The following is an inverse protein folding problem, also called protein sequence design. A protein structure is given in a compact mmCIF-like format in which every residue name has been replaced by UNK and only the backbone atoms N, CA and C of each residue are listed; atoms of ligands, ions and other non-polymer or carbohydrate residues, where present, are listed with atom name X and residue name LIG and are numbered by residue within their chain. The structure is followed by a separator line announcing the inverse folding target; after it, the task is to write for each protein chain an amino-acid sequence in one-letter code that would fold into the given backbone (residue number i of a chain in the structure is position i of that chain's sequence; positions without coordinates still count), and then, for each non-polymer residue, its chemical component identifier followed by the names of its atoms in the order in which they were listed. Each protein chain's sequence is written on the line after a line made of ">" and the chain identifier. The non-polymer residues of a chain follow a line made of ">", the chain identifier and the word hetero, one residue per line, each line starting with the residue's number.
data_IF_354554043319
#
_entry.id   IF_354554043319
#
_cell.length_a   1.000
_cell.length_b   1.000
_cell.length_c   1.000
_cell.angle_alpha   90.00
_cell.angle_beta   90.00
_cell.angle_gamma   90.00
#
_symmetry.space_group_name_H-M   'P 1'
#
loop_
_entity.id
_entity.type
_entity.pdbx_description
1 polymer ?
#
# COMPACT_ATOMS: atom_id res chain seq x y z
N UNK A 1 21.91 5.87 3.92
CA UNK A 1 20.63 6.22 3.64
C UNK A 1 20.36 6.95 1.97
N UNK A 2 20.11 6.17 0.95
CA UNK A 2 19.41 6.81 -0.43
C UNK A 2 18.22 7.66 -0.10
N UNK A 3 18.49 9.15 -0.01
CA UNK A 3 17.29 9.73 -0.16
C UNK A 3 16.85 9.82 -1.73
N UNK A 4 15.70 9.34 -1.24
CA UNK A 4 15.07 9.00 -3.16
C UNK A 4 14.75 10.06 -3.28
N UNK A 5 15.07 11.17 -4.36
CA UNK A 5 13.91 12.55 -4.48
C UNK A 5 13.09 12.41 -6.20
N UNK A 6 12.15 12.58 -6.18
CA UNK A 6 11.62 12.36 -7.51
C UNK A 6 12.36 13.47 -8.27
N UNK A 7 12.14 13.09 -9.73
CA UNK A 7 12.57 14.23 -10.48
C UNK A 7 11.57 15.39 -10.42
N UNK A 8 12.64 16.79 -10.32
CA UNK A 8 12.20 17.55 -10.18
C UNK A 8 11.35 18.27 -11.38
N UNK A 9 9.81 18.19 -11.06
CA UNK A 9 8.78 18.35 -12.42
C UNK A 9 8.57 17.57 -13.02
N UNK A 10 8.83 16.60 -12.64
CA UNK A 10 7.60 14.79 -12.70
C UNK A 10 6.30 15.10 -12.58
N UNK A 11 5.39 16.01 -13.29
CA UNK A 11 4.11 15.44 -12.95
C UNK A 11 4.08 13.71 -13.39
N UNK A 12 3.79 13.04 -12.86
CA UNK A 12 3.45 11.20 -12.96
C UNK A 12 1.85 11.92 -13.85
N UNK A 13 2.60 11.85 -14.91
CA UNK A 13 1.56 11.49 -16.14
C UNK A 13 0.84 10.58 -15.77
N UNK A 14 -0.62 10.75 -15.90
CA UNK A 14 -1.58 9.46 -15.73
C UNK A 14 -1.02 8.45 -16.10
N UNK A 15 -0.72 7.11 -15.43
CA UNK A 15 0.14 6.08 -15.38
C UNK A 15 -0.58 5.36 -16.68
N UNK A 16 0.33 5.36 -18.01
CA UNK A 16 -0.42 4.93 -19.57
C UNK A 16 -0.08 3.57 -19.54
N UNK A 17 1.07 3.23 -18.57
CA UNK A 17 0.92 1.54 -18.54
C UNK A 17 0.35 0.82 -17.47
N UNK A 18 0.36 -0.29 -18.09
CA UNK A 18 -0.64 -1.65 -17.01
C UNK A 18 0.43 -1.67 -15.95
N UNK A 19 1.66 -1.69 -15.73
CA UNK A 19 2.35 -1.62 -14.66
C UNK A 19 3.17 -0.81 -14.42
N UNK A 20 2.33 0.35 -14.83
CA UNK A 20 3.87 1.79 -14.40
C UNK A 20 4.13 1.89 -12.98
N UNK A 21 2.99 0.61 -12.14
CA UNK A 21 3.07 1.02 -10.29
C UNK A 21 4.93 0.61 -10.47
N UNK A 22 4.89 -0.85 -11.04
CA UNK A 22 6.61 -1.06 -11.23
C UNK A 22 7.95 -0.52 -11.25
N UNK A 23 7.79 0.77 -12.59
CA UNK A 23 8.38 1.59 -12.79
C UNK A 23 8.74 2.84 -11.75
N UNK A 24 7.36 2.93 -10.82
CA UNK A 24 7.45 4.18 -9.89
C UNK A 24 7.60 3.99 -8.96
N UNK A 25 7.89 2.44 -8.48
CA UNK A 25 7.96 2.17 -7.08
C UNK A 25 8.88 2.31 -6.36
N UNK A 26 9.25 3.08 -5.42
CA UNK A 26 10.52 3.22 -4.61
C UNK A 26 10.42 2.74 -3.28
N UNK A 27 9.44 1.63 -3.18
CA UNK A 27 9.64 1.15 -1.43
C UNK A 27 8.71 2.30 -0.42
N UNK A 28 8.52 1.94 0.62
CA UNK A 28 8.02 2.68 1.23
C UNK A 28 6.62 2.41 1.77
N UNK A 29 5.94 3.05 2.49
CA UNK A 29 4.49 2.69 2.66
C UNK A 29 3.50 3.00 1.84
N UNK A 30 2.94 2.29 0.93
CA UNK A 30 1.72 3.01 -0.15
C UNK A 30 0.68 2.37 -0.07
N UNK A 31 -0.69 3.55 0.01
CA UNK A 31 -1.66 2.94 0.01
C UNK A 31 -2.33 2.69 -1.43
N UNK A 32 -2.69 1.38 -2.06
CA UNK A 32 -3.27 0.62 -2.79
C UNK A 32 -4.62 0.77 -3.25
N UNK A 33 -5.20 2.17 -4.02
CA UNK A 33 -6.59 2.17 -4.21
C UNK A 33 -6.35 2.21 -5.75
N UNK A 34 -7.62 1.74 -6.61
CA UNK A 34 -8.86 1.49 -5.86
C UNK A 34 -8.99 -0.14 -6.42
N UNK A 35 -7.75 -0.53 -6.91
CA UNK A 35 -7.60 -1.66 -7.06
C UNK A 35 -6.22 -2.68 -6.90
N UNK A 36 -6.17 -3.75 -5.78
CA UNK A 36 -5.21 -4.52 -5.36
C UNK A 36 -5.24 -5.79 -6.34
N UNK A 37 -3.79 -5.83 -6.42
CA UNK A 37 -3.12 -6.99 -7.57
C UNK A 37 -3.14 -6.14 -9.13
N UNK A 38 -3.27 -7.24 -9.69
CA UNK A 38 -2.80 -6.73 -11.01
C UNK A 38 -3.77 -6.26 -12.09
N UNK A 39 -3.26 -5.57 -13.48
CA UNK A 39 -4.49 -4.62 -14.00
C UNK A 39 -5.49 -5.35 -14.34
N UNK A 40 -6.63 -4.39 -14.18
CA UNK A 40 -8.26 -4.88 -14.30
C UNK A 40 -9.19 -3.73 -15.07
N UNK A 41 -10.34 -3.88 -15.03
CA UNK A 41 -11.40 -2.66 -15.98
C UNK A 41 -12.58 -2.86 -14.54
N UNK A 42 -12.71 -1.75 -13.88
CA UNK A 42 -13.95 -1.29 -13.25
C UNK A 42 -14.34 -0.41 -13.05
N UNK A 43 -15.88 -0.10 -12.99
CA UNK A 43 -16.45 1.21 -13.11
C UNK A 43 -16.46 2.05 -14.52
N UNK A 44 -16.11 1.24 -15.46
CA UNK A 44 -15.55 1.95 -17.02
C UNK A 44 -14.43 2.38 -16.97
N UNK A 45 -13.50 2.25 -15.87
CA UNK A 45 -11.93 2.42 -16.29
C UNK A 45 -11.43 1.58 -15.98
N UNK A 46 -10.28 1.81 -17.13
CA UNK A 46 -8.92 0.35 -16.57
C UNK A 46 -7.97 0.55 -15.82
N UNK A 47 -7.50 0.13 -14.86
CA UNK A 47 -6.57 0.24 -13.68
C UNK A 47 -5.50 -0.42 -13.91
N UNK A 48 -4.69 0.38 -13.52
CA UNK A 48 -2.89 -0.64 -13.71
C UNK A 48 -2.90 -1.35 -12.82
N UNK A 49 -1.80 -2.10 -12.63
CA UNK A 49 -1.05 -3.18 -11.20
C UNK A 49 -1.53 -2.28 -9.85
N UNK A 50 -2.14 -2.33 -9.38
CA UNK A 50 -2.20 -1.70 -8.04
C UNK A 50 -2.94 -0.63 -8.16
N UNK A 51 -3.80 -0.49 -8.73
CA UNK A 51 -4.83 0.77 -9.03
C UNK A 51 -3.94 2.09 -9.52
N UNK A 52 -3.98 3.57 -9.12
CA UNK A 52 -4.07 4.60 -9.32
C UNK A 52 -3.49 5.18 -8.00
N UNK A 53 -3.60 5.19 -7.13
CA UNK A 53 -3.32 5.87 -5.85
C UNK A 53 -1.59 6.36 -5.73
N UNK A 54 -1.00 4.97 -5.80
CA UNK A 54 -0.06 5.03 -5.75
C UNK A 54 0.81 5.88 -7.18
N UNK A 55 0.46 6.36 -7.88
CA UNK A 55 0.76 7.12 -9.18
C UNK A 55 0.49 8.12 -9.42
N UNK A 56 -0.33 8.75 -8.53
CA UNK A 56 -0.95 10.05 -8.29
C UNK A 56 -0.37 10.93 -7.55
N UNK A 57 -0.02 12.42 -7.84
CA UNK A 57 0.43 13.19 -6.78
C UNK A 57 -0.52 13.31 -5.86
N UNK A 58 0.06 13.46 -4.05
CA UNK A 58 -0.36 13.80 -3.53
C UNK A 58 0.10 15.40 -2.48
N UNK A 59 -0.94 16.20 -1.96
CA UNK A 59 -0.90 17.52 -1.62
C UNK A 59 -0.11 16.93 -0.03
N UNK A 60 0.63 17.50 0.66
CA UNK A 60 1.02 17.40 1.67
C UNK A 60 1.34 18.63 3.14
N UNK A 61 0.99 18.07 4.10
CA UNK A 61 0.41 19.18 4.92
C UNK A 61 0.97 18.71 6.76
N UNK A 62 2.03 19.15 6.96
CA UNK A 62 2.50 18.97 8.07
C UNK A 62 0.93 19.76 9.46
N UNK A 63 0.44 18.73 10.15
CA UNK A 63 -0.37 19.27 10.76
C UNK A 63 -0.18 19.17 12.40
N UNK A 64 1.25 18.67 12.81
CA UNK A 64 1.83 19.02 14.24
C UNK A 64 3.28 18.71 14.03
N UNK A 65 3.66 19.77 14.53
CA UNK A 65 5.28 19.69 15.00
C UNK A 65 5.73 19.93 16.25
N UNK A 66 5.90 19.29 17.46
CA UNK A 66 6.05 19.48 19.00
C UNK A 66 6.83 18.44 19.29
N UNK A 67 7.16 19.16 20.45
CA UNK A 67 8.33 17.80 21.20
C UNK A 67 7.44 16.67 21.90
N UNK A 68 6.27 16.54 21.51
CA UNK A 68 5.11 15.35 21.87
C UNK A 68 4.39 14.64 20.95
N UNK A 69 4.31 15.41 19.58
CA UNK A 69 3.99 14.85 18.38
C UNK A 69 4.49 15.36 17.33
N UNK A 70 4.64 14.95 16.09
CA UNK A 70 4.61 14.82 14.49
C UNK A 70 3.64 14.13 13.82
N UNK A 71 2.97 15.32 13.31
CA UNK A 71 2.22 14.63 12.03
C UNK A 71 2.01 15.31 10.90
N UNK A 72 1.67 14.76 9.97
CA UNK A 72 1.56 14.82 8.13
C UNK A 72 0.54 14.09 7.80
N UNK A 73 -0.32 14.90 7.05
CA UNK A 73 -1.86 15.11 6.58
C UNK A 73 -1.21 14.66 4.94
N UNK A 74 -1.68 13.96 3.86
CA UNK A 74 -1.33 13.78 2.83
C UNK A 74 -2.82 13.49 2.22
N UNK A 75 -2.92 14.56 0.84
CA UNK A 75 -4.49 13.70 0.37
C UNK A 75 -4.53 14.04 -1.19
N UNK A 76 -5.14 13.10 -1.42
CA UNK A 76 -5.33 13.28 -3.08
C UNK A 76 -6.87 12.61 -3.20
N UNK A 77 -7.42 13.15 -4.64
CA UNK A 77 -8.21 12.48 -5.63
C UNK A 77 -7.83 12.00 -6.72
N UNK A 78 -8.70 10.76 -6.82
CA UNK A 78 -8.27 9.91 -8.10
C UNK A 78 -8.81 10.85 -9.37
N UNK A 79 -8.31 10.27 -10.70
CA UNK A 79 -8.70 10.93 -12.12
C UNK A 79 -9.32 9.78 -12.79
N UNK A 80 -9.16 8.26 -12.43
CA UNK A 80 -9.91 7.25 -12.77
C UNK A 80 -11.16 6.60 -12.30
N UNK A 81 -11.11 7.21 -10.89
CA UNK A 81 -11.81 6.51 -10.17
C UNK A 81 -12.65 7.73 -9.29
N UNK A 82 -13.81 7.79 -8.65
CA UNK A 82 -14.57 8.65 -7.97
C UNK A 82 -13.35 9.17 -6.06
N UNK A 83 -12.82 8.39 -5.98
CA UNK A 83 -12.21 8.80 -4.81
C UNK A 83 -11.16 9.80 -4.56
N UNK A 84 -11.77 10.57 -3.19
CA UNK A 84 -10.85 11.57 -2.69
C UNK A 84 -10.29 10.61 -1.49
N UNK A 85 -8.96 10.54 -1.26
CA UNK A 85 -8.29 10.09 -0.37
C UNK A 85 -7.69 11.09 0.74
N UNK A 86 -8.06 10.99 2.41
CA UNK A 86 -7.29 11.55 3.43
C UNK A 86 -6.52 10.44 4.24
N UNK A 87 -5.51 10.61 4.60
CA UNK A 87 -4.20 10.19 5.15
C UNK A 87 -3.18 10.68 6.61
N UNK A 88 -3.63 10.88 7.48
CA UNK A 88 -2.89 10.77 8.57
C UNK A 88 -1.85 10.15 9.03
N UNK A 89 -0.02 10.44 9.29
CA UNK A 89 0.82 9.61 9.98
C UNK A 89 1.34 10.40 10.72
N UNK A 90 1.25 9.42 11.95
CA UNK A 90 1.53 10.14 13.14
C UNK A 90 2.64 9.53 14.31
N UNK A 91 3.43 10.29 14.83
CA UNK A 91 3.92 9.80 15.68
C UNK A 91 4.15 10.52 17.02
N UNK A 92 4.05 9.78 18.34
CA UNK A 92 3.92 10.70 19.41
C UNK A 92 5.57 10.36 20.32
N UNK A 93 5.73 11.27 21.05
CA UNK A 93 6.42 11.33 22.07
C UNK A 93 6.66 9.68 22.75
N UNK A 94 7.64 8.92 23.48
CA UNK A 94 7.55 7.96 23.98
C UNK A 94 7.24 6.72 23.38
N UNK A 95 6.42 6.94 22.26
CA UNK A 95 5.73 5.71 21.67
C UNK A 95 6.78 5.25 20.48
N UNK A 96 6.80 3.82 20.20
CA UNK A 96 7.71 2.89 19.21
C UNK A 96 6.21 2.65 18.09
N UNK A 97 5.48 3.48 17.88
CA UNK A 97 4.20 3.69 17.24
C UNK A 97 3.89 4.27 16.23
N UNK A 98 3.98 4.01 14.96
CA UNK A 98 3.74 4.80 13.84
C UNK A 98 1.63 5.07 13.69
N UNK A 99 0.96 5.70 14.01
CA UNK A 99 -0.75 5.65 13.44
C UNK A 99 -0.36 6.12 12.08
N UNK A 100 -1.39 5.57 11.69
CA UNK A 100 -1.65 5.75 10.27
C UNK A 100 -3.40 6.12 10.31
N UNK A 101 -4.13 6.81 9.93
CA UNK A 101 -5.21 6.90 9.76
C UNK A 101 -5.76 7.15 8.32
N UNK A 102 -6.73 6.47 7.47
CA UNK A 102 -7.18 7.08 5.99
C UNK A 102 -8.29 6.94 6.09
N UNK A 103 -9.05 8.12 5.42
CA UNK A 103 -10.36 7.95 5.06
C UNK A 103 -10.56 7.80 3.42
N UNK A 104 -11.42 7.31 2.68
CA UNK A 104 -11.76 7.09 1.55
C UNK A 104 -13.22 7.46 1.36
N UNK A 105 -13.10 8.81 0.23
CA UNK A 105 -14.71 9.13 0.31
C UNK A 105 -14.92 8.81 -1.32
N UNK A 106 -15.75 8.56 -1.60
CA UNK A 106 -16.66 8.27 -2.75
C UNK A 106 -17.53 9.73 -2.92
N UNK A 107 -16.97 10.01 -4.32
CA UNK A 107 -17.40 11.83 -4.68
C UNK A 107 -18.39 11.88 -5.82
N UNK A 108 -18.83 10.46 -6.23
CA UNK A 108 -19.53 10.10 -7.30
C UNK A 108 -21.06 9.58 -6.74
N UNK A 109 -21.65 9.51 -7.56
CA UNK A 109 -23.18 9.45 -7.68
C UNK A 109 -23.62 8.50 -7.21
N UNK A 110 -22.87 7.26 -7.25
CA UNK A 110 -23.34 6.09 -7.19
C UNK A 110 -22.17 4.97 -6.88
N UNK A 111 -22.45 4.03 -6.11
CA UNK A 111 -21.63 3.05 -5.65
C UNK A 111 -20.73 2.20 -6.25
N UNK A 112 -19.93 2.00 -5.87
CA UNK A 112 -18.19 1.27 -6.86
C UNK A 112 -18.07 0.44 -6.15
N UNK A 113 -17.58 -0.73 -6.72
CA UNK A 113 -16.47 -1.86 -6.01
C UNK A 113 -15.01 -1.38 -6.03
N UNK A 114 -14.48 -1.74 -5.05
CA UNK A 114 -12.93 -1.53 -4.64
C UNK A 114 -12.29 -2.65 -3.85
N UNK A 115 -11.33 -2.55 -4.17
CA UNK A 115 -10.08 -3.08 -2.94
C UNK A 115 -9.09 -2.29 -2.71
N UNK A 116 -8.71 -2.31 -1.43
CA UNK A 116 -8.05 -1.56 -0.88
C UNK A 116 -6.86 -2.22 0.42
N UNK A 117 -5.51 -1.90 -0.17
CA UNK A 117 -3.98 -2.21 0.67
C UNK A 117 -3.07 -1.51 0.51
N UNK A 118 -3.20 -1.89 2.15
CA UNK A 118 -1.73 -1.49 2.28
C UNK A 118 -0.07 -2.21 1.90
N UNK A 119 0.56 -1.20 0.95
CA UNK A 119 1.49 -1.91 0.21
C UNK A 119 2.81 -1.38 1.27
N UNK A 120 3.02 -2.55 2.65
CA UNK A 120 4.45 -1.80 3.24
C UNK A 120 5.52 -2.87 2.79
N UNK A 121 6.27 -1.92 2.56
CA UNK A 121 8.23 -2.75 2.74
C UNK A 121 8.77 -2.31 3.65
N UNK A 122 9.32 -3.25 4.12
CA UNK A 122 10.02 -3.62 5.36
C UNK A 122 11.53 -3.86 4.84
N UNK A 123 12.42 -2.85 5.85
CA UNK A 123 13.36 -2.88 5.58
C UNK A 123 14.73 -3.39 6.12
N UNK A 124 16.06 -3.44 5.85
CA UNK A 124 17.23 -3.31 7.04
C UNK A 124 17.10 -1.97 8.06
N UNK A 125 17.11 -2.12 9.23
CA UNK A 125 17.39 -3.14 10.50
C UNK A 125 16.50 -4.00 10.88
N UNK A 126 15.23 -3.69 10.41
CA UNK A 126 13.26 -3.81 10.91
C UNK A 126 13.39 -5.39 10.17
N UNK A 127 13.91 -6.02 9.04
CA UNK A 127 13.58 -7.35 8.31
C UNK A 127 15.34 -8.10 8.69
N UNK A 128 15.56 -9.28 9.31
CA UNK A 128 16.73 -10.06 9.81
C UNK A 128 16.13 -11.22 10.13
N UNK A 129 17.43 -12.40 9.95
CA UNK A 129 16.81 -13.39 10.50
C UNK A 129 15.81 -13.90 12.13
N UNK A 130 15.89 -12.80 12.54
CA UNK A 130 14.97 -12.88 14.13
C UNK A 130 13.88 -12.23 13.86
N UNK A 131 13.54 -11.16 12.80
CA UNK A 131 12.81 -10.61 12.28
C UNK A 131 10.78 -11.30 12.42
N UNK A 132 10.23 -10.95 13.72
CA UNK A 132 8.75 -11.58 13.81
C UNK A 132 7.60 -10.32 13.29
N UNK A 133 6.92 -11.72 12.75
CA UNK A 133 5.43 -10.42 12.21
C UNK A 133 4.40 -11.08 13.02
N UNK A 134 3.33 -9.83 13.75
CA UNK A 134 2.66 -10.25 14.40
C UNK A 134 1.94 -9.78 13.87
N UNK A 135 0.11 -10.25 13.38
CA UNK A 135 -0.63 -9.58 13.04
C UNK A 135 -2.19 -10.56 13.86
N UNK A 136 -3.43 -9.57 14.10
CA UNK A 136 -4.44 -9.91 14.75
C UNK A 136 -5.37 -10.52 13.76
N UNK A 137 -4.88 -12.08 13.50
CA UNK A 137 -5.61 -12.87 12.19
C UNK A 137 -5.64 -14.11 12.87
N UNK A 138 -6.56 -14.92 12.55
CA UNK A 138 -6.79 -16.07 12.65
C UNK A 138 -6.43 -17.22 11.46
N UNK A 139 -6.82 -16.18 10.46
CA UNK A 139 -6.21 -17.40 9.15
C UNK A 139 -5.92 -16.12 8.28
N UNK A 140 -4.87 -17.15 7.14
CA UNK A 140 -4.18 -16.32 6.13
C UNK A 140 -4.53 -16.98 4.74
N UNK A 141 -4.95 -15.96 3.50
CA UNK A 141 -5.27 -16.84 2.45
C UNK A 141 -4.22 -16.45 1.38
N UNK A 142 -3.11 -17.27 0.87
CA UNK A 142 -2.34 -16.92 0.32
C UNK A 142 -3.09 -16.33 -1.20
N UNK A 143 -2.70 -15.20 -1.65
CA UNK A 143 -2.86 -14.54 -3.50
C UNK A 143 -2.96 -15.71 -4.33
N UNK A 144 -3.80 -16.07 -5.12
CA UNK A 144 -4.08 -17.68 -5.94
C UNK A 144 -3.63 -16.77 -7.47
N UNK A 145 -3.08 -15.52 -7.08
CA UNK A 145 -2.11 -15.48 -8.74
C UNK A 145 -0.62 -14.83 -8.22
N UNK A 146 -0.33 -15.17 -7.19
CA UNK A 146 0.92 -15.34 -6.99
C UNK A 146 1.97 -16.09 -8.16
N UNK A 147 2.93 -15.35 -8.99
CA UNK A 147 3.62 -16.18 -9.78
C UNK A 147 5.25 -16.11 -9.59
N UNK A 148 5.36 -15.34 -8.49
CA UNK A 148 7.16 -14.98 -8.23
C UNK A 148 7.65 -16.68 -7.84
N UNK A 149 8.81 -16.71 -8.48
CA UNK A 149 9.76 -18.28 -8.37
C UNK A 149 9.90 -18.31 -6.61
N UNK A 150 10.11 -17.20 -5.50
CA UNK A 150 10.55 -16.37 -4.46
C UNK A 150 9.31 -17.11 -3.77
N UNK A 151 7.96 -17.07 -4.15
CA UNK A 151 6.87 -17.63 -3.75
C UNK A 151 6.92 -18.79 -2.30
N UNK A 152 6.92 -18.79 -1.23
CA UNK A 152 6.99 -19.23 -0.66
C UNK A 152 6.32 -20.09 0.92
N UNK A 153 4.95 -20.01 0.06
CA UNK A 153 4.01 -20.23 0.29
C UNK A 153 2.84 -20.86 -0.92
N UNK A 154 2.07 -21.72 -1.06
CA UNK A 154 1.26 -22.33 -1.96
C UNK A 154 0.06 -21.03 -2.58
N UNK A 155 -0.05 -20.60 -3.64
CA UNK A 155 -1.05 -19.86 -4.14
C UNK A 155 -2.36 -20.35 -3.48
N UNK A 156 -3.64 -19.88 -3.36
CA UNK A 156 -4.49 -19.93 -3.25
C UNK A 156 -5.06 -20.50 -2.24
N UNK A 157 -3.84 -21.06 -1.09
CA UNK A 157 -4.07 -21.93 -0.34
C UNK A 157 -4.15 -21.17 1.00
N UNK A 158 -5.24 -21.63 2.27
CA UNK A 158 -5.74 -21.13 3.79
C UNK A 158 -4.60 -21.80 4.60
N UNK A 159 -4.42 -21.09 5.19
CA UNK A 159 -3.70 -21.76 6.56
C UNK A 159 -4.12 -20.81 8.09
N UNK A 160 -3.89 -21.24 9.01
CA UNK A 160 -4.24 -21.18 10.73
C UNK A 160 -3.06 -20.21 11.04
N UNK A 161 -3.01 -18.86 10.96
CA UNK A 161 -2.03 -17.99 11.78
C UNK A 161 -1.73 -18.12 13.10
N UNK A 162 -0.05 -18.51 13.47
CA UNK A 162 0.91 -17.93 12.30
C UNK A 162 1.46 -19.30 11.56
N UNK A 163 1.47 -20.15 11.46
CA UNK A 163 1.90 -21.28 11.43
C UNK A 163 1.29 -21.69 9.64
N UNK A 164 2.79 -21.75 9.09
CA UNK A 164 2.56 -21.81 7.38
C UNK A 164 2.85 -23.34 6.79
N UNK A 165 2.45 -24.16 6.01
CA UNK A 165 3.44 -24.86 5.56
C UNK A 165 3.97 -24.25 4.39
N UNK A 166 5.26 -24.57 4.07
CA UNK A 166 6.07 -24.73 2.82
C UNK A 166 6.04 -25.53 1.99
N UNK A 167 6.94 -25.66 0.87
CA UNK A 167 7.07 -27.30 0.22
C UNK A 167 8.04 -28.02 0.91
N UNK A 168 8.54 -26.98 1.37
CA UNK A 168 9.62 -27.17 2.14
C UNK A 168 9.72 -27.56 3.43
N UNK A 169 8.83 -27.59 4.24
CA UNK A 169 7.79 -27.88 5.63
C UNK A 169 7.26 -26.86 6.13
N UNK A 170 6.77 -27.04 7.63
CA UNK A 170 6.37 -26.02 7.91
C UNK A 170 7.27 -24.77 8.81
N UNK A 171 6.78 -23.44 8.72
CA UNK A 171 7.43 -22.13 9.11
C UNK A 171 6.87 -21.53 10.46
#
# INVERSE_FOLDING_TARGET
>A
PHEWRPPAGGSVGAPDGAFSFLDHYPGGWQTVLPAAGGPTSAAGATLALHGESSLVPWDTRITADTQERVAVEFSTTLTRYPFKIDREMALSAGESALTVTETVTNEGAVSVHYSWLQHIALGEPLVGPTATLDVPCETVLVDPYQTTEHARLSPGETYDWPFCETPEGAV
#
